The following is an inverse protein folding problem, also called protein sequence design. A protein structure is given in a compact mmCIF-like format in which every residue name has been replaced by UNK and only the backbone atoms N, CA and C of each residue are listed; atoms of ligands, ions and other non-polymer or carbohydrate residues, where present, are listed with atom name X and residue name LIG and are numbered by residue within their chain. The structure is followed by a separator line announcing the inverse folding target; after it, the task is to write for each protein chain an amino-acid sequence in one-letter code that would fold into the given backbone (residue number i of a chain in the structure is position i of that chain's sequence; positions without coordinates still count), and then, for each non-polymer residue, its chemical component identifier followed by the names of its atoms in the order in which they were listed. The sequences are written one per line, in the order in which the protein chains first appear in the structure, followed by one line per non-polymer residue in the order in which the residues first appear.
data_IF_315402331656
#
_entry.id   IF_315402331656
#
_cell.length_a   1.000
_cell.length_b   1.000
_cell.length_c   1.000
_cell.angle_alpha   90.00
_cell.angle_beta   90.00
_cell.angle_gamma   90.00
#
_symmetry.space_group_name_H-M   'P 1'
#
loop_
_entity.id
_entity.type
_entity.pdbx_description
1 polymer ?
#
# COMPACT_ATOMS: atom_id res chain seq x y z
N UNK A 1 -3.15 14.01 18.90
CA UNK A 1 -4.11 14.67 17.99
C UNK A 1 -3.73 14.23 16.95
N UNK A 2 -4.50 13.80 15.98
CA UNK A 2 -4.04 13.12 14.72
C UNK A 2 -4.54 14.52 13.52
N UNK A 3 -3.43 14.91 12.96
CA UNK A 3 -3.31 16.25 12.17
C UNK A 3 -3.66 16.19 10.91
N UNK A 4 -4.93 16.26 10.15
CA UNK A 4 -5.16 16.05 8.71
C UNK A 4 -4.15 16.75 7.62
N UNK A 5 -3.84 17.78 8.41
CA UNK A 5 -2.73 18.89 7.64
C UNK A 5 -1.14 17.70 7.85
N UNK A 6 -1.27 16.97 8.66
CA UNK A 6 0.79 16.21 8.60
C UNK A 6 0.74 16.04 7.10
N UNK A 7 0.20 15.52 6.29
CA UNK A 7 0.16 15.04 5.12
C UNK A 7 0.01 15.78 4.12
N UNK A 8 -0.41 16.43 4.30
CA UNK A 8 -1.58 17.68 2.78
C UNK A 8 -0.62 18.05 2.20
N UNK A 9 -0.49 17.68 0.93
CA UNK A 9 0.63 17.79 -0.47
C UNK A 9 1.63 17.13 -0.30
N UNK A 10 2.01 15.80 0.83
CA UNK A 10 2.88 15.01 0.31
C UNK A 10 2.34 13.85 -0.23
N UNK A 11 3.32 12.92 -1.05
CA UNK A 11 3.02 11.66 -1.78
C UNK A 11 3.80 10.58 -0.80
N UNK A 12 3.45 9.68 -0.95
CA UNK A 12 4.09 8.28 -0.86
C UNK A 12 3.93 7.11 -1.97
N UNK A 13 4.38 6.65 -2.79
CA UNK A 13 3.96 5.55 -3.59
C UNK A 13 4.86 4.05 -3.46
N UNK A 14 4.53 3.50 -2.60
CA UNK A 14 5.16 1.90 -1.94
C UNK A 14 4.73 0.84 -2.92
N UNK A 15 5.57 0.02 -3.06
CA UNK A 15 5.37 -1.32 -4.01
C UNK A 15 4.63 -2.21 -3.11
N UNK A 16 4.01 -2.99 -3.27
CA UNK A 16 3.53 -4.50 -2.58
C UNK A 16 3.50 -5.49 -3.32
N UNK A 17 3.90 -6.90 -2.59
CA UNK A 17 3.35 -7.98 -3.00
C UNK A 17 2.46 -8.73 -2.31
N UNK A 18 1.44 -9.44 -3.12
CA UNK A 18 0.19 -9.91 -2.04
C UNK A 18 0.67 -11.45 -2.79
N UNK A 19 -0.23 -11.96 -1.68
CA UNK A 19 -0.34 -13.56 -2.12
C UNK A 19 -0.98 -13.45 -2.30
N UNK A 20 -1.73 -14.93 -2.36
CA UNK A 20 -2.97 -15.87 -3.70
C UNK A 20 -4.40 -15.47 -2.59
N UNK A 21 -4.13 -15.49 -1.25
CA UNK A 21 -4.93 -15.05 -0.46
C UNK A 21 -5.73 -13.89 0.12
N UNK A 22 -4.74 -12.79 -0.55
CA UNK A 22 -4.89 -11.32 -0.53
C UNK A 22 -4.22 -11.08 0.76
N UNK A 23 -3.17 -11.57 1.24
CA UNK A 23 -2.21 -11.19 2.59
C UNK A 23 -1.20 -10.53 1.94
N UNK A 24 -1.06 -9.37 2.42
CA UNK A 24 0.81 -8.61 2.02
C UNK A 24 1.90 -9.35 2.23
N UNK A 25 2.70 -9.97 1.57
CA UNK A 25 3.82 -10.57 1.59
C UNK A 25 5.08 -9.57 1.99
N UNK A 26 4.65 -8.31 1.28
CA UNK A 26 5.98 -7.19 1.63
C UNK A 26 5.28 -6.11 0.87
N UNK A 27 5.96 -4.76 1.62
CA UNK A 27 5.60 -3.70 0.98
C UNK A 27 6.56 -2.74 1.17
N UNK A 28 7.35 -1.93 0.98
CA UNK A 28 8.41 -1.22 0.46
C UNK A 28 8.09 0.55 -0.37
N UNK A 29 8.57 1.13 0.26
CA UNK A 29 8.63 2.70 0.32
C UNK A 29 9.66 2.57 -1.39
N UNK A 30 8.92 3.53 -2.63
CA UNK A 30 9.92 3.72 -3.44
C UNK A 30 10.46 5.21 -3.27
N UNK A 31 9.32 5.73 -3.28
CA UNK A 31 9.61 7.49 -3.46
C UNK A 31 8.41 8.61 -2.33
N UNK A 32 9.03 9.82 -1.74
CA UNK A 32 7.86 10.42 -1.27
C UNK A 32 7.94 10.68 0.00
N UNK A 33 7.42 11.32 1.00
CA UNK A 33 7.52 12.12 2.41
C UNK A 33 7.93 10.46 3.33
N UNK A 34 8.96 10.61 4.48
CA UNK A 34 8.99 9.60 4.93
C UNK A 34 7.99 9.02 5.96
N UNK A 35 7.45 10.28 6.44
CA UNK A 35 6.08 9.65 7.66
C UNK A 35 5.00 9.26 7.04
N UNK A 36 4.20 10.13 5.74
CA UNK A 36 3.76 9.50 4.85
C UNK A 36 3.63 8.08 4.82
N UNK A 37 4.87 7.78 4.29
CA UNK A 37 5.50 6.46 3.50
C UNK A 37 4.84 5.09 5.13
N UNK A 38 6.16 5.87 5.78
CA UNK A 38 5.43 4.55 7.48
C UNK A 38 4.34 4.55 7.41
N UNK A 39 3.42 5.66 7.41
CA UNK A 39 1.74 5.37 7.84
C UNK A 39 1.21 4.65 7.07
N UNK A 40 1.42 4.49 5.31
CA UNK A 40 1.07 4.05 3.96
C UNK A 40 1.55 2.54 4.23
N UNK A 41 2.90 2.17 4.70
CA UNK A 41 3.02 0.85 4.68
C UNK A 41 2.49 -0.04 6.15
N UNK A 42 2.13 0.69 7.17
CA UNK A 42 2.00 0.54 8.60
C UNK A 42 0.24 0.01 8.26
N UNK A 43 -0.35 0.71 7.42
CA UNK A 43 -2.03 0.71 6.72
C UNK A 43 -1.89 -0.47 6.08
N UNK A 44 -1.12 -0.90 5.16
CA UNK A 44 -1.07 -1.64 3.96
C UNK A 44 -0.99 -3.13 4.44
N UNK A 45 -0.01 -3.72 5.78
CA UNK A 45 0.18 -4.37 6.28
C UNK A 45 -1.29 -5.37 7.39
N UNK A 46 -2.08 -3.99 7.93
CA UNK A 46 -2.96 -4.17 8.44
C UNK A 46 -4.37 -4.44 7.60
N UNK A 47 -4.22 -3.97 6.39
CA UNK A 47 -5.57 -3.83 5.28
C UNK A 47 -6.17 -5.39 5.24
N UNK A 48 -7.28 -5.77 5.14
CA UNK A 48 -8.02 -6.63 4.58
C UNK A 48 -8.24 -6.70 2.92
N UNK A 49 -7.13 -6.75 2.59
CA UNK A 49 -7.38 -7.20 1.18
C UNK A 49 -7.88 -8.39 0.90
N UNK A 50 -9.32 -8.65 -0.05
CA UNK A 50 -9.68 -9.91 -0.14
C UNK A 50 -8.79 -10.58 -1.34
N UNK A 51 -8.87 -11.53 -1.09
CA UNK A 51 -8.56 -13.10 -2.44
C UNK A 51 -8.68 -12.18 -3.87
N UNK A 52 -7.84 -12.75 -4.94
CA UNK A 52 -8.32 -11.76 -6.18
C UNK A 52 -9.58 -13.57 -6.62
N UNK A 53 -10.49 -12.79 -7.57
CA UNK A 53 -11.83 -13.83 -7.76
C UNK A 53 -10.80 -15.07 -8.92
N UNK A 54 -9.59 -14.83 -9.00
CA UNK A 54 -9.42 -15.63 -10.61
C UNK A 54 -8.18 -15.36 -10.05
N UNK A 55 -7.28 -16.52 -11.16
CA UNK A 55 -5.61 -16.79 -11.01
C UNK A 55 -5.14 -15.55 -11.62
N UNK A 56 -6.32 -15.31 -13.10
CA UNK A 56 -5.89 -13.71 -14.15
C UNK A 56 -5.49 -12.42 -13.65
N UNK A 57 -6.33 -12.14 -12.62
CA UNK A 57 -7.17 -11.14 -11.52
C UNK A 57 -5.55 -11.28 -10.64
N UNK A 58 -5.48 -12.49 -9.65
CA UNK A 58 -3.90 -12.65 -9.12
C UNK A 58 -2.33 -11.82 -9.69
N UNK A 59 -2.33 -12.69 -11.19
CA UNK A 59 -1.33 -12.44 -11.85
C UNK A 59 -1.38 -10.57 -12.12
N UNK A 60 -2.01 -10.11 -12.45
CA UNK A 60 -2.42 -8.66 -12.45
C UNK A 60 -1.78 -8.17 -11.16
N UNK A 61 -2.68 -8.21 -10.37
CA UNK A 61 -2.37 -7.22 -9.28
C UNK A 61 -1.36 -7.88 -8.01
N UNK A 62 -0.82 -8.98 -8.00
CA UNK A 62 -0.01 -9.19 -6.94
C UNK A 62 1.34 -8.82 -6.73
N UNK A 63 1.47 -7.55 -7.79
CA UNK A 63 3.28 -6.89 -7.51
C UNK A 63 2.43 -5.76 -8.12
N UNK A 64 1.71 -5.07 -7.07
CA UNK A 64 1.09 -3.42 -7.58
C UNK A 64 1.78 -2.51 -6.68
N UNK A 65 1.63 -1.30 -7.36
CA UNK A 65 2.44 0.20 -7.42
C UNK A 65 0.99 0.96 -6.38
N UNK A 66 1.13 1.18 -5.30
CA UNK A 66 0.14 2.15 -4.87
C UNK A 66 0.79 3.33 -4.26
N UNK A 67 -0.18 4.95 -4.84
CA UNK A 67 0.23 6.05 -4.32
C UNK A 67 -0.58 6.98 -3.55
N UNK A 68 0.28 6.91 -2.36
CA UNK A 68 -1.08 7.97 -1.30
C UNK A 68 -0.98 9.33 -1.17
N UNK A 69 -2.02 9.59 -1.28
CA UNK A 69 -1.98 11.38 -1.28
C UNK A 69 -2.97 11.42 -0.69
N UNK A 70 -3.25 13.09 0.28
CA UNK A 70 -3.95 13.30 1.14
C UNK A 70 -3.99 15.27 1.06
#
# INVERSE_FOLDING_TARGET
MYEPDAYKGKTCSIRIYLQPDGSVNSATAKEGDAKLCKAAISAITRAKIPAAPDNETYQRVKNAALDFRL
#
